data_IF_472598255393
#
_entry.id   IF_472598255393
#
_cell.length_a   1.000
_cell.length_b   1.000
_cell.length_c   1.000
_cell.angle_alpha   90.00
_cell.angle_beta   90.00
_cell.angle_gamma   90.00
#
_symmetry.space_group_name_H-M   'P 1'
#
loop_
_entity.id
_entity.type
_entity.pdbx_description
1 polymer ?
#
# COMPACT_ATOMS: atom_id res chain seq x y z
N UNK A 1 17.62 13.42 6.76
CA UNK A 1 17.64 12.42 5.97
C UNK A 1 15.94 13.38 5.43
N UNK A 2 15.98 12.74 3.83
CA UNK A 2 14.85 13.53 3.26
C UNK A 2 13.64 12.83 3.45
N UNK A 3 12.09 13.62 3.75
CA UNK A 3 11.48 12.88 4.17
C UNK A 3 10.10 12.11 2.99
N UNK A 4 10.61 10.78 3.05
CA UNK A 4 10.03 10.30 1.79
C UNK A 4 8.74 10.12 1.51
N UNK A 5 7.82 10.93 2.59
CA UNK A 5 6.25 11.20 2.66
C UNK A 5 6.18 12.67 1.55
N UNK A 6 6.77 13.72 1.58
CA UNK A 6 7.26 14.74 0.99
C UNK A 6 7.56 14.30 -0.72
N UNK A 7 7.96 13.14 -0.64
CA UNK A 7 8.76 12.72 -2.05
C UNK A 7 6.92 11.95 -2.96
N UNK A 8 6.57 11.48 -2.00
CA UNK A 8 5.07 10.81 -2.50
C UNK A 8 3.73 11.58 -2.32
N UNK A 9 4.00 12.90 -1.90
CA UNK A 9 3.21 14.18 -2.02
C UNK A 9 3.20 14.63 -3.13
N UNK A 10 4.18 14.63 -3.67
CA UNK A 10 4.44 15.47 -4.99
C UNK A 10 4.26 14.05 -6.41
N UNK A 11 4.56 13.49 -5.95
CA UNK A 11 4.99 12.31 -7.18
C UNK A 11 3.71 11.89 -7.96
N UNK A 12 3.49 11.92 -8.89
CA UNK A 12 2.44 11.48 -9.49
C UNK A 12 2.35 9.63 -9.80
N UNK A 13 1.79 9.34 -8.61
CA UNK A 13 2.01 7.87 -8.36
C UNK A 13 0.93 6.99 -10.31
N UNK A 14 0.99 8.16 -11.31
CA UNK A 14 0.22 7.50 -12.34
C UNK A 14 1.37 7.24 -13.18
N UNK A 15 2.04 6.92 -12.76
CA UNK A 15 3.75 6.93 -13.64
C UNK A 15 4.45 5.52 -12.96
N UNK A 16 3.85 5.06 -12.33
CA UNK A 16 4.04 3.61 -11.19
C UNK A 16 3.37 2.57 -12.31
N UNK A 17 3.90 1.68 -12.90
CA UNK A 17 3.05 0.86 -13.63
C UNK A 17 2.68 -0.26 -12.58
N UNK A 18 1.38 -0.34 -11.60
CA UNK A 18 1.38 -1.00 -11.01
C UNK A 18 0.26 -1.97 -11.78
N UNK A 19 0.22 -2.96 -11.32
CA UNK A 19 -1.06 -3.88 -11.71
C UNK A 19 -1.98 -4.43 -11.05
N UNK A 20 -3.28 -4.23 -11.68
CA UNK A 20 -4.31 -3.24 -10.73
C UNK A 20 -4.93 -4.97 -9.69
N UNK A 21 -4.46 -6.10 -9.87
CA UNK A 21 -4.68 -7.34 -9.31
C UNK A 21 -3.05 -8.36 -9.64
N UNK A 22 -3.12 -9.63 -8.97
CA UNK A 22 -2.45 -10.41 -9.38
C UNK A 22 -3.04 -11.66 -8.96
N UNK A 23 -2.94 -12.66 -9.38
CA UNK A 23 -3.33 -14.44 -8.76
C UNK A 23 -3.65 -14.51 -7.41
N UNK A 24 -2.71 -13.96 -6.86
CA UNK A 24 -2.38 -14.20 -5.05
C UNK A 24 -3.38 -13.47 -4.56
N UNK A 25 -3.87 -12.15 -5.14
CA UNK A 25 -4.79 -11.06 -4.56
C UNK A 25 -5.97 -12.01 -4.75
N UNK A 26 -6.34 -11.95 -5.79
CA UNK A 26 -7.56 -12.49 -6.32
C UNK A 26 -8.38 -14.20 -5.69
N UNK A 27 -6.94 -15.15 -5.79
CA UNK A 27 -7.58 -16.07 -4.52
C UNK A 27 -7.67 -16.04 -3.22
N UNK A 28 -7.10 -14.74 -2.71
CA UNK A 28 -7.30 -14.27 -1.46
C UNK A 28 -8.06 -13.89 -1.28
N UNK A 29 -8.53 -12.76 -1.85
CA UNK A 29 -10.01 -12.07 -1.78
C UNK A 29 -11.39 -13.73 -1.94
N UNK A 30 -11.31 -14.31 -2.85
CA UNK A 30 -12.09 -15.40 -3.10
C UNK A 30 -12.04 -16.38 -2.03
N UNK A 31 -10.91 -16.49 -0.90
CA UNK A 31 -10.94 -17.47 0.21
C UNK A 31 -12.07 -16.75 1.30
N UNK A 32 -11.31 -15.52 1.40
CA UNK A 32 -12.08 -14.48 2.08
C UNK A 32 -13.84 -14.59 2.34
N UNK A 33 -14.27 -14.52 0.99
CA UNK A 33 -15.56 -14.17 0.65
C UNK A 33 -16.67 -15.83 1.27
N UNK A 34 -15.38 -16.60 0.93
CA UNK A 34 -15.86 -18.32 1.44
C UNK A 34 -16.05 -18.07 2.69
N UNK A 35 -15.42 -17.42 3.59
CA UNK A 35 -15.46 -17.72 4.88
C UNK A 35 -16.77 -16.84 5.60
N UNK A 36 -16.42 -15.68 4.67
CA UNK A 36 -17.80 -14.01 5.00
C UNK A 36 -18.98 -15.32 4.98
N UNK A 37 -19.63 -16.15 3.95
CA UNK A 37 -20.86 -16.99 3.45
C UNK A 37 -21.43 -15.78 3.24
N UNK A 38 -21.50 -14.98 2.83
CA UNK A 38 -22.00 -13.68 2.27
C UNK A 38 -22.49 -12.78 2.69
N UNK A 39 -21.70 -12.89 4.04
CA UNK A 39 -21.80 -11.27 4.82
C UNK A 39 -21.33 -10.18 4.12
N UNK A 40 -21.40 -9.13 4.29
CA UNK A 40 -21.26 -7.66 3.67
C UNK A 40 -19.92 -7.47 4.31
N UNK A 41 -18.53 -7.24 3.42
CA UNK A 41 -17.15 -7.09 3.73
C UNK A 41 -16.51 -5.45 3.68
N UNK A 42 -16.25 -5.17 4.89
CA UNK A 42 -15.61 -3.96 3.89
C UNK A 42 -14.01 -4.17 3.81
N UNK A 43 -13.56 -3.33 3.23
CA UNK A 43 -12.03 -3.37 2.65
C UNK A 43 -11.51 -2.33 2.74
N UNK A 44 -10.15 -2.02 3.77
CA UNK A 44 -9.56 -1.12 2.79
C UNK A 44 -7.96 -1.14 2.04
N UNK A 45 -8.07 -0.29 0.93
CA UNK A 45 -6.89 -0.12 -0.21
C UNK A 45 -5.72 0.77 0.59
N UNK A 46 -4.91 0.53 0.68
CA UNK A 46 -3.66 1.14 1.53
C UNK A 46 -2.50 1.55 0.15
N UNK A 47 -2.69 3.08 -0.43
CA UNK A 47 -1.90 3.09 -1.62
C UNK A 47 -2.51 3.00 -2.36
N UNK A 48 -3.81 3.29 -2.28
CA UNK A 48 -4.78 2.77 -3.63
C UNK A 48 -4.61 3.68 -4.85
N UNK A 49 -3.60 4.76 -5.13
CA UNK A 49 -3.39 5.74 -5.82
C UNK A 49 -4.89 6.47 -6.63
N UNK A 50 -4.80 6.24 -7.88
CA UNK A 50 -6.36 6.70 -8.30
C UNK A 50 -7.52 5.83 -8.20
N UNK A 51 -7.42 5.01 -7.50
CA UNK A 51 -8.06 4.20 -7.11
C UNK A 51 -8.19 2.87 -8.13
N UNK A 52 -7.67 2.23 -9.10
CA UNK A 52 -8.30 1.46 -10.21
C UNK A 52 -8.33 -0.04 -9.48
N UNK A 53 -7.50 0.09 -8.51
CA UNK A 53 -7.34 -1.51 -7.81
C UNK A 53 -8.97 -1.00 -7.08
N UNK A 54 -8.67 -0.44 -6.22
CA UNK A 54 -10.14 0.03 -5.13
C UNK A 54 -11.59 -0.33 -5.75
N UNK A 55 -11.31 0.30 -7.57
CA UNK A 55 -12.71 0.04 -8.08
C UNK A 55 -13.12 -1.27 -8.34
N UNK A 56 -12.07 -2.22 -8.53
CA UNK A 56 -12.61 -3.28 -9.18
C UNK A 56 -12.58 -4.45 -8.03
N UNK A 57 -11.98 -3.90 -6.64
CA UNK A 57 -12.34 -4.30 -5.48
C UNK A 57 -13.82 -4.30 -5.06
N UNK A 58 -14.70 -3.18 -5.59
CA UNK A 58 -15.82 -2.26 -5.27
C UNK A 58 -16.90 -3.46 -5.97
N UNK A 59 -16.07 -3.91 -7.49
CA UNK A 59 -16.77 -4.21 -8.68
C UNK A 59 -16.97 -5.37 -8.21
N UNK A 60 -15.95 -6.50 -7.27
CA UNK A 60 -15.87 -8.10 -6.59
C UNK A 60 -17.39 -8.10 -5.44
N UNK A 61 -17.76 -6.70 -5.17
CA UNK A 61 -18.65 -7.05 -3.92
C UNK A 61 -18.06 -6.51 -2.56
N UNK A 62 -16.85 -5.73 -2.52
CA UNK A 62 -16.75 -5.43 -1.35
C UNK A 62 -17.27 -3.97 -0.84
N UNK A 63 -17.22 -3.45 -0.15
CA UNK A 63 -17.64 -1.61 0.60
C UNK A 63 -16.35 -1.36 0.31
N UNK A 64 -15.42 -0.47 0.03
CA UNK A 64 -14.16 -0.13 -0.20
C UNK A 64 -13.59 1.52 0.53
N UNK A 65 -12.76 1.62 1.18
CA UNK A 65 -12.34 2.63 1.54
C UNK A 65 -11.01 2.58 1.04
N UNK A 66 -10.17 4.00 -0.60
CA UNK A 66 -8.78 3.67 -0.49
C UNK A 66 -8.25 5.05 -0.02
N UNK A 67 -6.83 4.39 0.20
CA UNK A 67 -6.32 5.33 0.84
C UNK A 67 -5.31 6.00 0.53
N UNK A 68 -4.65 7.00 -0.01
CA UNK A 68 -3.17 7.58 -0.31
C UNK A 68 -2.61 8.99 0.10
N UNK A 69 -1.50 9.30 0.21
CA UNK A 69 -0.75 10.03 0.71
C UNK A 69 -0.63 11.74 -0.04
N UNK A 70 -0.97 11.28 -1.54
CA UNK A 70 -0.87 11.75 -2.41
C UNK A 70 -2.10 12.50 -2.94
N UNK A 71 -2.43 14.04 -2.58
CA UNK A 71 -3.34 14.88 -3.08
C UNK A 71 -3.91 14.30 -4.09
N UNK A 72 -2.82 14.32 -5.23
CA UNK A 72 -3.44 14.40 -6.89
C UNK A 72 -3.81 13.23 -6.76
N UNK A 73 -3.26 11.97 -6.65
CA UNK A 73 -3.95 10.72 -6.87
C UNK A 73 -5.45 10.55 -5.77
N UNK A 74 -5.41 10.96 -4.92
CA UNK A 74 -6.79 11.00 -4.10
C UNK A 74 -7.76 11.96 -5.01
N UNK A 75 -7.53 12.87 -5.57
CA UNK A 75 -8.28 13.80 -6.52
C UNK A 75 -8.94 13.05 -8.26
N UNK A 76 -7.73 12.61 -8.35
CA UNK A 76 -8.18 11.29 -9.48
C UNK A 76 -9.62 10.39 -9.24
N UNK A 77 -8.82 9.76 -7.86
CA UNK A 77 -9.47 8.68 -7.35
C UNK A 77 -11.29 9.05 -7.46
N UNK A 78 -11.17 10.17 -6.75
CA UNK A 78 -12.81 10.56 -6.54
C UNK A 78 -13.73 10.93 -7.70
N UNK A 79 -13.41 10.89 -8.71
CA UNK A 79 -13.84 10.42 -10.03
C UNK A 79 -14.56 9.40 -9.73
N UNK A 80 -14.08 8.49 -9.52
CA UNK A 80 -14.84 6.84 -8.91
C UNK A 80 -15.46 6.15 -8.00
N UNK A 81 -15.75 7.51 -6.85
CA UNK A 81 -16.56 7.38 -5.59
C UNK A 81 -18.02 7.21 -6.13
N UNK A 82 -18.38 6.05 -5.43
CA UNK A 82 -20.08 5.31 -5.34
C UNK A 82 -20.60 5.37 -3.60
N UNK A 83 -21.35 6.75 -3.77
CA UNK A 83 -21.64 6.98 -2.38
C UNK A 83 -22.69 5.70 -1.38
N UNK A 84 -23.48 4.91 -2.32
CA UNK A 84 -23.82 3.65 -2.20
C UNK A 84 -24.58 3.06 -3.40
N UNK A 85 -24.11 1.99 -3.47
CA UNK A 85 -25.03 1.16 -4.48
C UNK A 85 -26.43 0.82 -4.33
N UNK A 86 -27.26 -0.69 -5.17
CA UNK A 86 -28.25 -0.82 -4.94
C UNK A 86 -28.15 -2.08 -3.69
N UNK A 87 -27.20 -2.25 -3.48
CA UNK A 87 -26.83 -3.25 -2.21
C UNK A 87 -26.05 -2.75 -0.76
N UNK A 88 -26.28 -1.16 -1.15
CA UNK A 88 -25.57 -0.36 -0.06
C UNK A 88 -24.47 0.10 0.42
N UNK A 89 -23.78 -0.66 -0.82
CA UNK A 89 -22.11 -0.97 -0.46
C UNK A 89 -21.75 0.64 -1.19
N UNK A 90 -20.45 0.83 -0.52
CA UNK A 90 -19.47 2.12 -0.98
C UNK A 90 -18.36 2.22 -1.68
N UNK A 91 -18.04 2.87 -2.18
CA UNK A 91 -16.48 3.29 -2.64
C UNK A 91 -16.27 4.57 -2.56
N UNK A 92 -15.17 4.57 -1.85
CA UNK A 92 -14.53 6.17 -0.94
C UNK A 92 -13.05 6.23 -0.73
N UNK A 93 -12.89 7.20 -1.63
CA UNK A 93 -11.37 7.78 -1.41
C UNK A 93 -10.91 9.09 -0.21
N UNK A 94 -9.92 8.63 0.69
CA UNK A 94 -9.83 10.01 1.87
C UNK A 94 -8.19 9.93 1.36
N UNK A 95 -7.50 11.15 2.06
CA UNK A 95 -6.02 11.67 1.76
C UNK A 95 -5.44 10.67 3.09
N UNK A 96 -4.73 9.89 3.01
CA UNK A 96 -4.44 9.88 4.91
C UNK A 96 -3.05 9.09 4.67
N UNK A 97 -1.96 9.74 5.66
CA UNK A 97 -0.58 9.16 6.05
C UNK A 97 -0.75 7.99 7.07
N UNK A 98 -1.02 6.39 6.61
CA UNK A 98 -0.91 5.87 7.83
C UNK A 98 0.74 5.20 8.11
N UNK A 99 1.74 5.62 7.28
CA UNK A 99 2.71 5.76 8.30
C UNK A 99 3.25 6.58 9.37
N UNK A 100 2.56 7.67 9.56
CA UNK A 100 2.23 8.82 10.58
C UNK A 100 2.81 8.46 11.78
N UNK A 101 3.45 9.21 12.99
CA UNK A 101 3.48 8.72 14.55
C UNK A 101 1.91 9.41 14.92
N UNK A 102 1.35 9.57 14.37
CA UNK A 102 -0.29 10.07 14.78
C UNK A 102 -1.45 10.15 13.80
N UNK A 103 -1.46 8.75 12.47
CA UNK A 103 -2.39 8.65 11.93
C UNK A 103 -4.01 8.64 11.58
N UNK A 104 -4.36 9.83 10.97
CA UNK A 104 -6.39 10.06 10.35
C UNK A 104 -6.85 9.10 11.51
N UNK A 105 -7.62 9.04 11.94
CA UNK A 105 -9.03 7.94 12.27
C UNK A 105 -9.76 7.75 11.13
N UNK A 106 -9.74 6.67 10.41
CA UNK A 106 -10.14 6.38 9.05
C UNK A 106 -11.60 5.76 9.53
N UNK A 107 -12.67 6.51 8.53
CA UNK A 107 -13.92 6.05 8.86
C UNK A 107 -14.46 5.11 8.20
N UNK A 108 -15.68 4.12 8.68
CA UNK A 108 -15.74 3.18 7.69
C UNK A 108 -15.10 1.51 8.81
N UNK A 109 -14.49 1.87 9.54
CA UNK A 109 -13.51 0.91 10.24
C UNK A 109 -14.78 -0.18 11.87
N UNK A 110 -14.32 -1.18 12.21
CA UNK A 110 -13.38 -1.86 11.26
C UNK A 110 -13.56 -2.57 10.23
N UNK A 111 -12.51 -3.00 9.33
CA UNK A 111 -12.67 -3.18 7.84
C UNK A 111 -11.92 -4.79 8.26
N UNK A 112 -12.61 -5.46 7.28
CA UNK A 112 -12.53 -6.98 7.67
C UNK A 112 -11.29 -7.67 6.00
N UNK A 113 -11.10 -6.90 5.33
CA UNK A 113 -10.01 -7.05 4.83
C UNK A 113 -9.14 -5.97 4.50
N UNK A 114 -7.87 -5.66 4.76
CA UNK A 114 -6.90 -4.59 4.00
C UNK A 114 -5.90 -5.28 3.36
N UNK A 115 -5.62 -4.55 2.18
CA UNK A 115 -4.98 -4.73 0.81
C UNK A 115 -4.00 -3.84 1.30
N UNK A 116 -2.63 -4.16 1.12
CA UNK A 116 -1.55 -3.33 1.29
C UNK A 116 -0.61 -3.63 0.33
N UNK A 117 -0.59 -3.27 -0.91
CA UNK A 117 0.57 -3.64 -2.25
C UNK A 117 1.53 -2.98 -2.47
N UNK A 118 2.42 -3.26 -2.52
CA UNK A 118 4.08 -2.50 -2.68
C UNK A 118 4.33 -1.64 -2.11
N UNK A 119 3.35 -0.91 -1.38
CA UNK A 119 3.89 0.34 -0.43
C UNK A 119 4.35 0.02 0.49
N UNK A 120 4.74 -0.58 1.71
CA UNK A 120 5.90 -0.70 2.33
C UNK A 120 6.89 -1.03 1.61
N UNK A 121 7.32 -1.11 0.75
CA UNK A 121 8.49 -1.07 -0.33
C UNK A 121 8.72 -0.04 -0.26
N UNK A 122 8.26 1.35 -0.43
CA UNK A 122 8.08 2.41 -0.92
C UNK A 122 8.19 3.80 0.40
N UNK A 123 7.80 3.07 1.66
CA UNK A 123 8.02 3.65 2.68
C UNK A 123 9.67 3.75 3.52
N UNK A 124 10.40 4.76 3.70
CA UNK A 124 11.81 5.28 3.88
C UNK A 124 11.88 4.82 4.91
N UNK A 125 11.52 4.67 5.88
CA UNK A 125 12.36 4.10 7.28
C UNK A 125 11.09 3.12 7.76
N UNK A 126 12.48 2.11 8.80
CA UNK A 126 11.84 1.16 9.15
C UNK A 126 10.82 1.24 10.57
N UNK A 127 10.64 2.57 11.04
CA UNK A 127 9.99 3.35 11.68
C UNK A 127 8.79 3.25 11.48
N UNK A 128 8.72 4.03 10.41
CA UNK A 128 7.15 4.14 9.29
C UNK A 128 6.74 3.23 8.85
N UNK A 129 7.22 2.08 8.54
CA UNK A 129 7.02 0.50 7.92
C UNK A 129 6.35 0.28 9.32
N UNK A 130 6.66 -0.01 10.19
CA UNK A 130 6.50 -0.36 11.80
C UNK A 130 4.96 0.67 12.15
N UNK A 131 4.96 1.70 12.06
CA UNK A 131 3.60 2.19 11.71
C UNK A 131 2.94 1.98 10.81
N UNK A 132 2.97 1.80 9.71
CA UNK A 132 2.05 1.40 9.30
C UNK A 132 1.57 0.36 9.27
N UNK A 133 2.07 -1.15 9.83
CA UNK A 133 1.53 -2.11 10.30
C UNK A 133 0.93 -2.27 11.53
N UNK A 134 0.95 -1.37 12.22
CA UNK A 134 0.36 -0.84 13.55
C UNK A 134 -1.32 -0.64 13.26
N UNK A 135 -1.05 0.91 12.64
CA UNK A 135 -2.49 1.06 12.05
C UNK A 135 -2.94 0.13 11.23
N UNK A 136 -2.56 -0.42 10.14
CA UNK A 136 -3.50 -2.02 9.75
C UNK A 136 -3.72 -2.71 10.62
N UNK A 137 -3.21 -3.22 11.77
CA UNK A 137 -3.71 -3.81 12.86
C UNK A 137 -5.11 -3.47 13.80
N UNK A 138 -4.83 -2.18 14.02
CA UNK A 138 -5.50 -1.26 14.70
C UNK A 138 -6.66 -1.11 14.19
N UNK A 139 -7.07 -0.65 12.44
CA UNK A 139 -8.02 -0.52 12.32
C UNK A 139 -8.65 -1.92 11.64
N UNK A 140 -8.43 -3.17 11.59
CA UNK A 140 -8.77 -4.35 11.05
C UNK A 140 -9.61 -4.70 12.24
N UNK A 141 -10.20 -5.63 11.84
CA UNK A 141 -11.56 -6.50 12.56
C UNK A 141 -10.78 -7.49 12.90
N UNK A 142 -11.23 -7.81 14.30
CA UNK A 142 -10.58 -9.00 14.94
C UNK A 142 -10.10 -10.41 14.11
N UNK A 143 -11.23 -10.86 13.45
CA UNK A 143 -11.55 -11.66 12.21
C UNK A 143 -10.96 -11.53 10.95
N UNK A 144 -10.53 -10.20 10.82
CA UNK A 144 -10.17 -9.34 9.55
C UNK A 144 -8.81 -10.26 9.19
N UNK A 145 -8.70 -10.07 7.85
CA UNK A 145 -7.33 -10.67 6.91
C UNK A 145 -6.35 -9.17 6.07
N UNK A 146 -5.37 -9.50 6.37
CA UNK A 146 -4.03 -8.51 5.60
C UNK A 146 -3.79 -9.30 4.50
N UNK A 147 -4.04 -8.34 3.23
CA UNK A 147 -2.85 -8.64 2.15
C UNK A 147 -1.91 -8.12 1.95
N UNK A 148 -0.45 -8.54 2.30
CA UNK A 148 0.51 -7.41 2.47
C UNK A 148 1.52 -8.17 1.35
N UNK A 149 1.75 -7.30 0.35
CA UNK A 149 2.88 -7.37 -0.50
C UNK A 149 3.93 -6.52 -0.49
N UNK A 150 5.58 -7.21 -0.73
CA UNK A 150 6.56 -6.05 -0.65
C UNK A 150 7.53 -6.75 -1.80
N UNK A 151 8.61 -5.90 -2.29
CA UNK A 151 9.58 -6.12 -3.13
C UNK A 151 10.49 -7.01 -2.43
N UNK A 152 10.76 -8.14 -2.81
CA UNK A 152 11.74 -8.71 -2.17
C UNK A 152 12.98 -8.59 -2.84
N UNK A 153 14.36 -9.00 -2.17
CA UNK A 153 15.95 -8.68 -2.11
C UNK A 153 15.80 -9.93 -3.46
N UNK A 154 16.60 -8.82 -4.31
CA UNK A 154 16.97 -9.44 -6.05
C UNK A 154 18.29 -9.23 -6.75
N UNK A 155 19.11 -9.15 -5.45
CA UNK A 155 20.42 -8.73 -5.54
C UNK A 155 21.40 -10.24 -6.35
N UNK A 156 20.48 -11.46 -6.02
CA UNK A 156 20.99 -12.71 -7.09
C UNK A 156 20.20 -12.55 -8.86
N UNK A 157 18.89 -12.23 -8.67
CA UNK A 157 18.14 -12.10 -9.87
C UNK A 157 18.96 -10.95 -10.41
N UNK A 158 19.08 -10.04 -10.00
CA UNK A 158 19.24 -8.62 -10.70
C UNK A 158 20.66 -7.95 -9.87
N UNK A 159 21.56 -8.14 -10.48
CA UNK A 159 23.21 -7.73 -9.95
C UNK A 159 23.22 -6.28 -9.98
N UNK A 160 22.36 -5.58 -10.76
CA UNK A 160 22.55 -4.00 -10.22
C UNK A 160 21.96 -3.46 -9.05
N UNK A 161 21.24 -4.40 -8.66
CA UNK A 161 20.33 -4.10 -7.46
C UNK A 161 21.09 -4.05 -5.89
N UNK A 162 22.18 -5.08 -6.06
CA UNK A 162 23.35 -5.09 -5.15
C UNK A 162 24.33 -4.23 -5.02
N UNK A 163 24.50 -3.56 -6.48
CA UNK A 163 25.22 -2.23 -6.72
C UNK A 163 24.40 -1.13 -5.96
N UNK A 164 23.37 -1.15 -6.48
CA UNK A 164 22.73 -0.03 -6.09
C UNK A 164 22.51 0.09 -4.32
N UNK A 165 21.97 -0.94 -3.55
CA UNK A 165 21.92 -0.90 -2.31
C UNK A 165 23.81 -0.41 -1.68
N UNK A 166 24.55 -0.92 -2.36
CA UNK A 166 25.90 -0.47 -1.99
C UNK A 166 26.33 0.74 -1.82
N UNK A 167 25.76 1.39 -2.92
CA UNK A 167 26.09 2.97 -3.41
C UNK A 167 25.35 3.70 -2.67
N UNK A 168 24.11 3.27 -2.25
CA UNK A 168 23.10 4.28 -1.88
C UNK A 168 23.15 3.62 -0.08
N UNK A 169 23.58 2.92 0.64
CA UNK A 169 23.47 2.47 2.30
C UNK A 169 24.44 4.08 3.01
N UNK A 170 24.89 4.61 2.65
CA UNK A 170 25.57 5.61 3.50
C UNK A 170 24.61 6.67 3.00
N UNK A 171 23.31 6.89 2.59
CA UNK A 171 22.97 8.01 2.33
C UNK A 171 21.06 7.33 2.98
N UNK A 172 21.02 6.10 2.87
CA UNK A 172 20.03 5.51 3.33
C UNK A 172 20.38 5.11 5.02
N UNK A 173 20.85 4.53 5.06
CA UNK A 173 21.29 3.78 6.88
C UNK A 173 20.62 2.43 6.45
N UNK A 174 20.13 1.67 5.56
CA UNK A 174 19.22 0.76 5.72
C UNK A 174 19.87 -0.60 4.29
N UNK A 175 20.13 -1.94 5.14
CA UNK A 175 20.74 -2.61 4.35
C UNK A 175 19.07 -2.94 3.10
N UNK A 176 19.99 -3.13 1.88
CA UNK A 176 18.42 -3.81 0.76
C UNK A 176 17.79 -2.49 0.77
N UNK A 177 18.37 -1.21 1.12
CA UNK A 177 17.51 -0.10 0.73
C UNK A 177 18.17 0.86 -0.48
N UNK A 178 17.87 1.41 -1.68
CA UNK A 178 17.90 2.44 -2.72
C UNK A 178 17.19 3.18 -3.00
N UNK A 179 18.08 4.61 -3.06
CA UNK A 179 17.22 5.18 -3.72
C UNK A 179 16.61 5.39 -5.34
N UNK A 180 15.53 5.22 -6.12
CA UNK A 180 14.47 5.37 -7.14
C UNK A 180 15.34 6.71 -7.90
N UNK A 181 16.23 7.14 -8.86
CA UNK A 181 16.05 8.37 -9.35
C UNK A 181 15.55 8.09 -10.95
N UNK A 182 15.28 9.50 -11.26
CA UNK A 182 14.86 9.77 -12.58
C UNK A 182 16.05 9.65 -13.89
N UNK A 183 15.39 9.81 -15.36
CA UNK A 183 16.59 9.95 -16.21
C UNK A 183 17.57 10.96 -16.05
N UNK A 184 17.69 12.44 -15.18
CA UNK A 184 18.23 13.24 -15.01
C UNK A 184 19.57 12.54 -13.65
N UNK A 185 18.96 11.83 -12.80
CA UNK A 185 19.66 11.36 -11.49
C UNK A 185 19.05 11.74 -10.05
N UNK A 186 18.06 12.65 -10.59
CA UNK A 186 17.19 13.34 -9.50
C UNK A 186 16.48 12.60 -8.17
N UNK A 187 16.43 12.39 -7.24
CA UNK A 187 16.08 10.89 -6.33
C UNK A 187 14.46 11.46 -5.79
N UNK A 188 13.75 10.33 -7.10
CA UNK A 188 12.25 10.43 -6.79
C UNK A 188 11.93 9.84 -5.36
N UNK A 189 12.01 8.50 -4.54
CA UNK A 189 11.90 8.24 -3.43
C UNK A 189 13.15 7.03 -3.40
N UNK A 190 12.87 6.44 -2.46
CA UNK A 190 13.39 5.54 -1.57
C UNK A 190 12.35 4.38 -1.65
N UNK A 191 13.40 2.83 -1.70
CA UNK A 191 12.84 1.58 -1.76
C UNK A 191 13.48 1.05 -1.40
N UNK A 192 13.04 -0.22 -0.36
CA UNK A 192 13.33 -1.40 0.74
C UNK A 192 13.02 -2.65 -0.47
N UNK A 193 13.88 -3.53 -0.09
CA UNK A 193 13.58 -4.84 -0.58
C UNK A 193 13.77 -5.46 0.80
N UNK A 194 12.71 -6.41 0.77
CA UNK A 194 12.56 -7.25 2.15
C UNK A 194 12.90 -8.70 1.94
N UNK A 195 13.88 -9.04 3.01
CA UNK A 195 14.19 -10.57 3.45
C UNK A 195 12.70 -11.16 3.54
N UNK A 196 12.38 -13.10 3.51
CA UNK A 196 11.59 -13.42 3.99
C UNK A 196 11.16 -13.63 5.74
N UNK A 197 12.83 -13.62 6.26
CA UNK A 197 12.73 -13.41 7.31
C UNK A 197 12.76 -11.77 8.15
N UNK A 198 12.81 -11.14 7.34
CA UNK A 198 12.83 -9.85 7.87
C UNK A 198 11.50 -8.59 7.65
N UNK A 199 10.62 -9.38 6.64
CA UNK A 199 8.74 -9.41 6.21
C UNK A 199 8.00 -9.98 7.28
N UNK A 200 8.78 -11.28 7.61
CA UNK A 200 7.99 -11.96 8.61
C UNK A 200 8.46 -11.95 10.42
N UNK A 201 9.44 -11.03 10.70
CA UNK A 201 10.00 -10.26 11.98
C UNK A 201 9.08 -9.13 12.25
N UNK A 202 8.54 -8.34 11.21
CA UNK A 202 7.10 -7.19 10.82
C UNK A 202 6.18 -7.62 11.13
N UNK A 203 5.64 -8.94 11.01
CA UNK A 203 4.05 -8.92 11.18
C UNK A 203 4.17 -10.19 12.79
#
# INVERSE_FOLDING_TARGET
>A
MRDARDDWRRFDAGAIPTKESTPRLDSFLQAVKNEAAGQPLTLLDVGCGSGRLSRRLFEQGFSVLGIDISPGAIHAARQRTVAADAAGRSLRFEEADVSADDPPRLEGGPFHVVVCQLVISIIGTIRQRANLLRHVHDVLHPSGHLFLSASGVSDTINAGYARLYAEDLHLTGERHTYLSRDAGGEVLYATHHFSADELASLL
#
